data_IF_241138694527
#
_entry.id   IF_241138694527
#
_cell.length_a   1.000
_cell.length_b   1.000
_cell.length_c   1.000
_cell.angle_alpha   90.00
_cell.angle_beta   90.00
_cell.angle_gamma   90.00
#
_symmetry.space_group_name_H-M   'P 1'
#
loop_
_entity.id
_entity.type
_entity.pdbx_description
1 polymer ?
#
# COMPACT_ATOMS: atom_id res chain seq x y z
N UNK A 1 -15.81 3.75 9.98
CA UNK A 1 -14.84 2.69 9.03
C UNK A 1 -15.01 2.73 7.92
N UNK A 2 -16.26 1.84 7.50
CA UNK A 2 -17.17 2.10 6.26
C UNK A 2 -17.20 3.09 5.57
N UNK A 3 -17.70 4.30 6.38
CA UNK A 3 -17.58 5.62 5.24
C UNK A 3 -16.17 5.56 4.84
N UNK A 4 -15.42 5.80 5.53
CA UNK A 4 -13.46 6.12 5.40
C UNK A 4 -13.38 4.88 3.68
N UNK A 5 -13.79 3.83 3.74
CA UNK A 5 -13.51 2.54 3.18
C UNK A 5 -13.97 3.29 1.83
N UNK A 6 -15.46 3.93 1.61
CA UNK A 6 -16.75 3.57 0.83
C UNK A 6 -15.86 4.99 0.19
N UNK A 7 -15.47 5.88 0.77
CA UNK A 7 -14.78 7.48 0.28
C UNK A 7 -13.67 6.83 -0.35
N UNK A 8 -12.85 6.25 0.27
CA UNK A 8 -11.63 5.62 -0.73
C UNK A 8 -11.70 5.08 -2.31
N UNK A 9 -12.77 4.14 -2.12
CA UNK A 9 -13.19 3.61 -3.25
C UNK A 9 -13.94 4.33 -4.26
N UNK A 10 -14.42 4.96 -3.92
CA UNK A 10 -15.08 6.01 -4.95
C UNK A 10 -14.49 7.03 -5.41
N UNK A 11 -13.11 7.43 -4.65
CA UNK A 11 -11.84 8.06 -4.63
C UNK A 11 -11.05 7.79 -6.29
N UNK A 12 -10.78 6.63 -5.38
CA UNK A 12 -9.68 5.55 -6.98
C UNK A 12 -10.79 4.96 -7.97
N UNK A 13 -12.10 5.02 -8.10
CA UNK A 13 -13.20 4.32 -8.76
C UNK A 13 -13.15 3.17 -9.12
N UNK A 14 -12.71 2.37 -7.81
CA UNK A 14 -12.96 0.82 -7.14
C UNK A 14 -14.11 0.54 -7.33
N UNK A 15 -14.71 -0.75 -7.84
CA UNK A 15 -16.12 -1.36 -6.66
C UNK A 15 -15.82 -1.88 -5.42
N UNK A 16 -16.17 -1.57 -4.36
CA UNK A 16 -16.24 -2.21 -3.41
C UNK A 16 -17.81 -2.21 -2.52
N UNK A 17 -18.00 -3.23 -2.39
CA UNK A 17 -19.36 -3.79 -1.27
C UNK A 17 -18.40 -4.04 0.29
N UNK A 18 -19.26 -3.80 0.74
CA UNK A 18 -18.97 -3.91 2.59
C UNK A 18 -20.13 -4.42 2.86
N UNK A 19 -19.83 -5.66 3.46
CA UNK A 19 -20.15 -6.57 4.46
C UNK A 19 -19.71 -6.56 6.18
N UNK A 20 -20.50 -6.92 6.88
CA UNK A 20 -20.49 -7.05 8.56
C UNK A 20 -19.84 -8.17 8.40
N UNK A 21 -18.67 -8.04 9.18
CA UNK A 21 -17.84 -9.45 10.01
C UNK A 21 -18.57 -9.75 10.78
N UNK A 22 -18.14 -11.43 11.28
CA UNK A 22 -18.78 -11.77 12.40
C UNK A 22 -17.46 -11.96 13.45
N UNK A 23 -18.04 -13.30 14.38
CA UNK A 23 -17.28 -13.31 15.51
C UNK A 23 -15.91 -14.08 15.28
N UNK A 24 -15.88 -14.66 13.72
CA UNK A 24 -14.19 -15.33 13.71
C UNK A 24 -14.33 -14.94 12.35
N UNK A 25 -12.83 -15.26 11.56
CA UNK A 25 -12.44 -14.90 10.19
C UNK A 25 -13.72 -15.31 9.68
N UNK A 26 -13.19 -17.07 9.62
CA UNK A 26 -14.13 -18.14 8.92
C UNK A 26 -15.79 -17.30 8.88
N UNK A 27 -16.17 -16.97 9.86
CA UNK A 27 -17.45 -16.53 9.64
C UNK A 27 -18.05 -15.19 8.77
N UNK A 28 -16.76 -14.44 8.99
CA UNK A 28 -16.81 -12.99 8.31
C UNK A 28 -16.47 -13.07 7.17
N UNK A 29 -16.06 -14.08 6.48
CA UNK A 29 -15.30 -14.76 5.34
C UNK A 29 -16.47 -14.99 4.51
N UNK A 30 -17.43 -16.00 5.20
CA UNK A 30 -18.75 -16.52 4.72
C UNK A 30 -19.79 -15.63 4.73
N UNK A 31 -19.79 -14.72 6.07
CA UNK A 31 -20.85 -13.67 5.19
C UNK A 31 -20.38 -13.03 3.68
N UNK A 32 -19.26 -12.49 3.32
CA UNK A 32 -18.76 -12.57 2.41
C UNK A 32 -19.26 -13.06 1.33
N UNK A 33 -19.06 -14.58 1.50
CA UNK A 33 -19.99 -15.65 0.42
C UNK A 33 -21.17 -15.58 0.12
N UNK A 34 -21.79 -15.49 1.24
CA UNK A 34 -22.90 -15.48 1.54
C UNK A 34 -23.90 -14.11 0.69
N UNK A 35 -22.78 -13.05 0.55
CA UNK A 35 -23.53 -11.64 -0.02
C UNK A 35 -23.45 -12.15 -1.42
N UNK A 36 -21.91 -12.73 -2.16
CA UNK A 36 -21.93 -12.73 -3.33
C UNK A 36 -22.88 -13.58 -3.84
N UNK A 37 -23.42 -14.95 -3.39
CA UNK A 37 -24.52 -15.92 -3.76
C UNK A 37 -25.53 -14.96 -3.34
N UNK A 38 -26.14 -14.32 -3.07
CA UNK A 38 -27.34 -13.09 -2.55
C UNK A 38 -27.66 -12.41 -3.85
N UNK A 39 -26.71 -12.33 -4.39
CA UNK A 39 -26.00 -11.40 -5.72
C UNK A 39 -26.12 -11.83 -6.83
N UNK A 40 -26.22 -13.45 -7.08
CA UNK A 40 -25.98 -14.25 -7.80
C UNK A 40 -24.86 -14.00 -8.42
N UNK A 41 -23.89 -13.59 -8.31
CA UNK A 41 -22.68 -13.43 -8.77
C UNK A 41 -22.00 -14.55 -8.78
N UNK A 42 -21.25 -15.29 -9.73
CA UNK A 42 -20.89 -16.51 -9.81
C UNK A 42 -18.76 -15.90 -10.76
N UNK A 43 -18.37 -15.72 -9.89
CA UNK A 43 -17.04 -15.38 -10.59
C UNK A 43 -16.14 -16.99 -10.52
N UNK A 44 -15.29 -16.60 -11.48
CA UNK A 44 -14.33 -18.10 -11.66
C UNK A 44 -13.38 -17.79 -10.72
N UNK A 45 -13.46 -17.09 -9.39
CA UNK A 45 -12.35 -16.93 -8.78
C UNK A 45 -12.77 -16.10 -7.21
N UNK A 46 -12.72 -16.44 -6.28
CA UNK A 46 -12.27 -15.89 -5.11
C UNK A 46 -10.77 -16.05 -4.83
N UNK A 47 -10.72 -14.55 -4.20
CA UNK A 47 -9.33 -14.67 -3.65
C UNK A 47 -9.44 -13.55 -1.96
N UNK A 48 -9.64 -14.72 -1.29
CA UNK A 48 -9.18 -14.15 0.11
C UNK A 48 -7.82 -13.27 0.41
N UNK A 49 -8.17 -12.36 0.94
CA UNK A 49 -6.57 -11.65 1.37
C UNK A 49 -7.17 -10.88 2.56
N UNK A 50 -6.14 -10.91 3.71
CA UNK A 50 -5.92 -10.24 5.24
C UNK A 50 -5.64 -8.35 4.85
N UNK A 51 -6.79 -7.57 5.14
CA UNK A 51 -6.83 -6.36 5.12
C UNK A 51 -5.09 -5.68 6.19
N UNK A 52 -5.19 -6.57 6.84
CA UNK A 52 -3.50 -6.25 7.82
C UNK A 52 -2.57 -6.55 6.78
N UNK A 53 -2.76 -7.07 5.85
CA UNK A 53 -1.13 -6.58 5.04
C UNK A 53 -1.65 -6.09 3.52
N UNK A 54 -0.73 -5.10 4.12
CA UNK A 54 -1.24 -3.80 2.77
C UNK A 54 -0.43 -3.81 1.48
N UNK A 55 0.84 -4.70 1.49
CA UNK A 55 1.70 -5.23 0.92
C UNK A 55 1.73 -6.40 -0.67
N UNK A 56 1.05 -6.08 -1.37
CA UNK A 56 0.80 -7.59 -2.60
C UNK A 56 1.47 -6.38 -3.63
N UNK A 57 2.67 -7.67 -4.61
CA UNK A 57 2.95 -7.23 -5.53
C UNK A 57 1.92 -7.93 -7.00
N UNK A 58 1.95 -7.05 -7.82
CA UNK A 58 0.67 -7.78 -8.88
C UNK A 58 1.46 -9.03 -9.23
N UNK A 59 2.22 -9.11 -9.67
CA UNK A 59 3.05 -10.71 -10.19
C UNK A 59 2.81 -11.38 -9.52
N UNK A 60 2.94 -11.81 -7.96
CA UNK A 60 2.25 -12.75 -7.05
C UNK A 60 0.83 -12.68 -7.29
N UNK A 61 0.14 -11.58 -7.54
CA UNK A 61 -1.57 -12.04 -7.48
C UNK A 61 -1.18 -12.39 -9.22
N UNK A 62 -1.17 -12.03 -9.84
CA UNK A 62 -0.96 -12.98 -11.47
C UNK A 62 -1.08 -14.49 -11.58
N UNK A 63 0.25 -14.95 -10.85
CA UNK A 63 1.00 -16.27 -10.33
C UNK A 63 -0.23 -16.83 -9.98
N UNK A 64 -0.80 -16.47 -8.53
CA UNK A 64 -1.55 -16.66 -7.91
C UNK A 64 -2.48 -17.61 -8.06
N UNK A 65 -3.80 -16.17 -9.20
CA UNK A 65 -4.67 -16.74 -10.11
C UNK A 65 -4.49 -17.69 -11.40
N UNK A 66 -3.28 -17.57 -11.83
CA UNK A 66 -2.44 -18.82 -12.91
C UNK A 66 -2.77 -20.09 -12.30
N UNK A 67 -2.03 -20.37 -11.04
CA UNK A 67 -2.24 -21.55 -10.46
C UNK A 67 -3.28 -21.74 -10.33
N UNK A 68 -3.95 -21.02 -9.93
CA UNK A 68 -5.50 -21.49 -8.64
C UNK A 68 -6.80 -21.81 -10.34
N UNK A 69 -6.15 -20.89 -11.28
CA UNK A 69 -6.57 -21.71 -12.71
C UNK A 69 -6.38 -23.04 -13.30
N UNK A 70 -5.39 -23.50 -12.84
CA UNK A 70 -4.73 -24.86 -13.40
C UNK A 70 -4.91 -25.94 -12.09
N UNK A 71 -4.71 -25.30 -11.03
CA UNK A 71 -4.72 -26.32 -9.83
C UNK A 71 -6.43 -26.51 -9.26
N UNK A 72 -7.22 -25.50 -9.49
CA UNK A 72 -8.69 -25.00 -8.46
C UNK A 72 -8.20 -24.33 -7.24
N UNK A 73 -7.27 -24.73 -6.43
CA UNK A 73 -6.87 -24.21 -5.12
C UNK A 73 -5.39 -23.10 -5.28
N UNK A 74 -4.98 -21.92 -4.78
CA UNK A 74 -3.65 -21.87 -4.65
C UNK A 74 -2.95 -20.28 -3.63
N UNK A 75 -2.37 -20.91 -2.51
CA UNK A 75 -2.09 -20.05 -1.60
C UNK A 75 -0.39 -19.86 -1.78
N UNK A 76 -0.36 -18.70 -0.87
CA UNK A 76 1.36 -18.01 -1.17
C UNK A 76 1.86 -18.46 0.48
N UNK A 77 3.16 -18.92 0.77
CA UNK A 77 3.69 -18.84 1.72
C UNK A 77 4.91 -18.42 1.75
N UNK A 78 5.64 -18.35 2.81
CA UNK A 78 6.99 -17.39 3.31
C UNK A 78 7.91 -19.21 4.54
N UNK A 79 8.91 -18.92 4.43
CA UNK A 79 9.70 -20.17 4.70
C UNK A 79 9.75 -19.28 6.42
N UNK A 80 9.88 -20.90 6.99
CA UNK A 80 9.74 -20.58 8.64
C UNK A 80 11.42 -19.58 9.04
N UNK A 81 10.68 -18.66 9.95
CA UNK A 81 12.98 -17.90 10.66
C UNK A 81 12.98 -18.61 12.05
N UNK A 82 11.80 -18.93 12.93
CA UNK A 82 12.13 -19.22 14.67
C UNK A 82 12.21 -20.86 14.31
N UNK A 83 12.67 -21.56 14.74
CA UNK A 83 12.32 -23.21 15.49
C UNK A 83 11.20 -23.65 16.02
N UNK A 84 10.62 -24.56 15.30
CA UNK A 84 9.54 -24.92 16.30
C UNK A 84 9.22 -26.05 16.90
N UNK A 85 8.56 -25.48 18.42
CA UNK A 85 8.81 -26.22 19.18
C UNK A 85 7.01 -27.17 19.36
N UNK A 86 7.17 -28.85 19.71
CA UNK A 86 5.52 -28.84 20.11
C UNK A 86 5.98 -28.96 21.42
N UNK A 87 4.84 -28.37 22.57
CA UNK A 87 4.94 -28.34 24.07
C UNK A 87 4.11 -29.31 24.72
N UNK A 88 4.78 -29.84 25.21
CA UNK A 88 3.29 -30.60 26.15
C UNK A 88 2.15 -30.40 26.61
N UNK A 89 1.39 -30.58 26.22
CA UNK A 89 -0.03 -30.20 26.69
C UNK A 89 -0.57 -29.27 28.16
N UNK A 90 -0.15 -30.22 28.81
CA UNK A 90 -0.37 -29.65 30.90
C UNK A 90 0.65 -28.76 30.99
N UNK A 91 2.08 -29.87 30.95
CA UNK A 91 2.89 -28.85 31.40
C UNK A 91 3.88 -27.50 30.76
N UNK A 92 3.37 -27.59 29.65
CA UNK A 92 4.08 -26.97 29.01
C UNK A 92 5.97 -26.71 28.54
N UNK A 93 6.13 -28.39 29.27
CA UNK A 93 7.29 -28.72 29.03
C UNK A 93 7.84 -28.89 27.07
N UNK A 94 9.13 -28.89 26.86
CA UNK A 94 9.44 -28.90 25.88
C UNK A 94 9.01 -31.07 25.01
N UNK A 95 8.54 -30.64 24.18
CA UNK A 95 7.91 -32.39 23.92
C UNK A 95 8.82 -32.45 22.81
N UNK A 96 8.91 -32.03 21.86
CA UNK A 96 9.67 -31.86 20.39
C UNK A 96 10.12 -30.72 19.70
N UNK A 97 11.08 -30.95 19.22
CA UNK A 97 11.77 -30.13 17.65
C UNK A 97 11.23 -30.04 16.96
N UNK A 98 10.34 -29.53 15.75
CA UNK A 98 9.92 -29.99 14.88
C UNK A 98 10.94 -29.81 13.41
N UNK A 99 11.29 -30.81 12.49
CA UNK A 99 11.94 -30.30 11.65
C UNK A 99 11.36 -29.08 10.79
N UNK A 100 11.96 -28.03 10.74
CA UNK A 100 11.39 -27.00 10.03
C UNK A 100 11.63 -26.81 8.83
N UNK A 101 12.16 -27.88 7.85
CA UNK A 101 12.36 -27.52 6.53
C UNK A 101 11.39 -28.09 5.61
N UNK A 102 10.48 -28.71 6.74
CA UNK A 102 9.06 -29.59 6.17
C UNK A 102 7.82 -28.57 6.68
N UNK A 103 7.95 -27.22 6.88
CA UNK A 103 6.84 -26.77 7.55
C UNK A 103 7.36 -25.02 6.75
N UNK A 104 6.62 -24.61 6.58
CA UNK A 104 6.25 -23.05 6.14
C UNK A 104 4.85 -22.40 6.81
N UNK A 105 5.24 -20.75 6.83
CA UNK A 105 4.17 -19.84 7.28
C UNK A 105 3.22 -19.63 5.74
N UNK A 106 1.57 -20.09 6.08
CA UNK A 106 0.76 -19.92 5.42
C UNK A 106 0.63 -18.39 5.54
N UNK A 107 0.00 -17.79 4.15
CA UNK A 107 0.11 -15.92 4.42
C UNK A 107 -0.99 -16.20 3.29
N UNK A 108 -1.70 -14.33 3.35
CA UNK A 108 -2.56 -14.43 1.90
C UNK A 108 -1.79 -13.17 1.05
N UNK A 109 -2.16 -12.97 0.13
CA UNK A 109 -3.51 -13.99 -0.87
C UNK A 109 -3.44 -15.24 -0.84
N UNK A 110 -4.67 -15.95 -0.74
CA UNK A 110 -5.04 -17.08 -1.34
C UNK A 110 -6.37 -16.97 -2.06
N UNK A 111 -6.31 -18.05 -3.31
CA UNK A 111 -7.37 -17.76 -4.25
C UNK A 111 -7.19 -19.48 -4.70
N UNK A 112 -9.06 -18.95 -5.26
CA UNK A 112 -9.66 -20.52 -4.95
C UNK A 112 -10.77 -20.62 -6.16
N UNK A 113 -11.19 -21.62 -7.09
CA UNK A 113 -12.44 -21.22 -7.79
C UNK A 113 -13.36 -21.62 -7.14
N UNK A 114 -14.21 -19.96 -7.19
CA UNK A 114 -15.89 -20.19 -6.84
C UNK A 114 -16.35 -21.11 -6.46
N UNK A 115 -16.93 -22.34 -7.00
CA UNK A 115 -17.05 -23.29 -6.53
C UNK A 115 -16.79 -24.20 -5.32
N UNK A 116 -15.61 -24.29 -5.82
CA UNK A 116 -14.55 -24.82 -4.34
C UNK A 116 -14.63 -24.15 -3.28
N UNK A 117 -14.63 -22.95 -2.79
CA UNK A 117 -14.58 -22.54 -1.78
C UNK A 117 -15.99 -22.46 -0.77
N UNK A 118 -17.28 -21.92 -2.27
CA UNK A 118 -18.58 -22.00 -1.66
C UNK A 118 -18.74 -23.69 -1.07
N UNK A 119 -18.99 -24.59 -1.56
CA UNK A 119 -18.73 -26.02 -1.40
C UNK A 119 -18.33 -25.92 -0.07
N UNK A 120 -17.17 -25.72 0.41
CA UNK A 120 -16.31 -25.68 1.13
C UNK A 120 -16.60 -24.90 2.40
N UNK A 121 -17.54 -23.99 2.80
CA UNK A 121 -17.64 -22.94 3.73
C UNK A 121 -19.37 -23.37 3.96
N UNK A 122 -20.07 -24.21 2.73
CA UNK A 122 -21.67 -24.80 3.12
C UNK A 122 -21.70 -25.75 3.98
N UNK A 123 -20.10 -26.61 3.40
CA UNK A 123 -20.02 -27.98 4.33
C UNK A 123 -19.25 -28.10 6.01
N UNK A 124 -18.83 -26.40 6.00
CA UNK A 124 -17.73 -26.43 7.42
C UNK A 124 -18.62 -26.57 8.42
N UNK A 125 -17.85 -27.63 9.23
CA UNK A 125 -18.77 -27.42 10.92
C UNK A 125 -18.60 -26.10 11.10
N UNK A 126 -19.74 -26.19 12.52
CA UNK A 126 -19.15 -24.63 13.58
C UNK A 126 -17.83 -25.01 14.34
N UNK A 127 -17.38 -26.05 14.34
CA UNK A 127 -16.09 -25.91 15.04
C UNK A 127 -15.29 -25.23 14.47
N UNK A 128 -15.00 -25.63 12.90
CA UNK A 128 -14.01 -25.35 12.06
C UNK A 128 -14.31 -23.56 11.75
N UNK A 129 -15.50 -23.29 11.32
CA UNK A 129 -16.13 -21.74 11.59
C UNK A 129 -15.35 -21.21 12.60
N UNK A 130 -15.24 -21.51 13.70
CA UNK A 130 -15.12 -20.74 15.03
C UNK A 130 -13.28 -20.98 14.94
N UNK A 131 -12.92 -22.01 15.13
CA UNK A 131 -11.36 -22.25 15.90
C UNK A 131 -10.62 -22.19 14.74
N UNK A 132 -10.98 -23.21 13.49
CA UNK A 132 -9.54 -22.96 12.19
C UNK A 132 -9.55 -21.85 11.44
N UNK A 133 -8.31 -21.54 11.15
CA UNK A 133 -7.32 -20.38 10.38
C UNK A 133 -7.00 -20.32 9.25
N UNK A 134 -7.26 -21.25 8.58
CA UNK A 134 -6.93 -21.69 7.18
C UNK A 134 -7.90 -22.17 6.14
N UNK A 135 -7.75 -21.06 5.27
CA UNK A 135 -9.17 -21.51 4.10
C UNK A 135 -8.66 -22.74 3.26
N UNK A 136 -7.29 -22.58 3.13
CA UNK A 136 -7.12 -23.97 2.08
C UNK A 136 -7.07 -25.15 2.64
N UNK A 137 -7.00 -25.08 4.38
CA UNK A 137 -7.16 -26.84 5.17
C UNK A 137 -9.19 -26.24 4.90
N UNK A 138 -9.78 -25.50 4.77
CA UNK A 138 -10.98 -26.12 5.02
C UNK A 138 -11.02 -26.19 3.46
N UNK A 139 -10.86 -25.95 2.63
CA UNK A 139 -11.41 -26.39 0.59
C UNK A 139 -10.64 -28.11 1.45
N UNK A 140 -9.63 -28.54 1.68
CA UNK A 140 -8.67 -29.66 1.83
C UNK A 140 -9.50 -30.45 2.42
N UNK A 141 -10.54 -30.04 3.85
CA UNK A 141 -10.89 -30.85 4.19
C UNK A 141 -12.52 -31.46 3.60
N UNK A 142 -13.10 -30.57 3.15
CA UNK A 142 -14.64 -30.57 3.03
C UNK A 142 -15.12 -30.37 1.60
N UNK A 143 -13.79 -30.06 0.77
CA UNK A 143 -14.15 -30.42 -0.54
C UNK A 143 -12.90 -31.57 -1.52
N UNK A 144 -12.35 -31.58 -0.80
CA UNK A 144 -11.03 -32.84 -0.96
C UNK A 144 -10.19 -32.01 -2.26
N UNK A 145 -9.50 -30.95 -2.25
CA UNK A 145 -8.87 -30.45 -2.89
C UNK A 145 -7.77 -29.92 -2.12
N UNK A 146 -6.53 -30.28 -2.47
CA UNK A 146 -4.98 -29.71 -2.59
C UNK A 146 -4.71 -28.24 -3.19
N UNK A 147 -4.36 -27.89 -2.45
CA UNK A 147 -3.80 -26.25 -2.78
C UNK A 147 -1.91 -26.31 -3.39
N UNK A 148 -2.05 -25.73 -4.32
CA UNK A 148 -1.24 -24.70 -4.86
C UNK A 148 -0.05 -24.28 -4.38
N UNK A 149 1.09 -24.27 -3.96
CA UNK A 149 1.87 -23.31 -2.88
C UNK A 149 2.80 -22.29 -3.57
N UNK A 150 2.71 -21.50 -3.23
CA UNK A 150 3.78 -20.44 -3.86
C UNK A 150 4.30 -19.52 -3.28
N UNK A 151 5.81 -19.61 -3.13
CA UNK A 151 6.93 -18.69 -1.97
C UNK A 151 6.70 -17.89 -2.48
N UNK A 152 6.71 -16.54 -1.84
CA UNK A 152 6.82 -14.82 -1.76
C UNK A 152 7.67 -14.47 -0.76
N UNK A 153 8.35 -13.35 -0.86
CA UNK A 153 9.06 -12.70 -0.15
C UNK A 153 8.80 -12.55 1.21
N UNK A 154 9.69 -13.08 2.71
CA UNK A 154 8.65 -13.01 4.13
C UNK A 154 9.08 -11.08 4.33
N UNK A 155 9.78 -10.54 3.79
CA UNK A 155 9.68 -9.23 4.44
C UNK A 155 8.28 -8.22 3.86
N UNK A 156 7.79 -8.52 2.60
CA UNK A 156 6.80 -8.00 2.40
C UNK A 156 5.18 -8.53 2.77
N UNK A 157 5.37 -9.17 2.95
CA UNK A 157 4.23 -10.79 3.16
C UNK A 157 3.42 -10.83 4.28
N UNK A 158 4.15 -10.18 5.68
CA UNK A 158 3.96 -10.02 6.64
C UNK A 158 2.65 -9.57 7.13
N UNK A 159 1.85 -10.44 7.94
CA UNK A 159 0.82 -9.42 8.65
C UNK A 159 0.77 -8.33 10.00
N UNK A 160 0.25 -7.32 9.74
CA UNK A 160 0.25 -6.12 10.21
C UNK A 160 -0.25 -6.48 11.89
N UNK A 161 0.37 -6.68 12.52
CA UNK A 161 -0.39 -7.64 14.21
C UNK A 161 0.03 -6.51 14.98
N UNK A 162 1.56 -6.16 15.36
CA UNK A 162 1.63 -5.51 16.33
C UNK A 162 2.42 -3.88 16.64
N UNK A 163 2.09 -3.50 16.94
CA UNK A 163 2.89 -1.67 16.69
C UNK A 163 4.06 -1.85 16.48
N UNK A 164 5.23 -2.35 16.70
CA UNK A 164 6.11 -2.40 15.60
C UNK A 164 5.90 -2.88 14.13
N UNK A 165 5.42 -3.45 13.41
CA UNK A 165 4.81 -3.90 12.34
C UNK A 165 3.95 -2.68 11.81
N UNK A 166 3.71 -1.59 12.23
CA UNK A 166 2.97 -0.44 11.98
C UNK A 166 4.23 0.36 11.58
N UNK A 167 5.52 0.64 12.11
CA UNK A 167 6.37 1.18 11.88
C UNK A 167 7.14 0.72 10.36
N UNK A 168 7.20 -0.40 10.33
CA UNK A 168 7.62 -1.09 9.32
C UNK A 168 7.00 -1.28 8.16
N UNK A 169 5.74 -1.33 8.42
CA UNK A 169 5.05 -0.92 7.01
C UNK A 169 5.04 0.50 6.81
N UNK A 170 4.75 1.63 7.52
CA UNK A 170 5.61 2.70 7.31
C UNK A 170 6.09 3.11 6.52
N UNK A 171 7.37 2.39 6.49
CA UNK A 171 9.08 2.78 6.52
C UNK A 171 8.73 2.36 4.82
N UNK A 172 8.52 1.34 4.52
CA UNK A 172 8.03 0.65 3.25
C UNK A 172 7.23 1.41 2.52
N UNK A 173 6.07 1.59 2.28
CA UNK A 173 5.43 2.77 2.08
C UNK A 173 5.66 3.76 1.64
N UNK A 174 6.62 4.18 2.23
CA UNK A 174 7.75 5.57 2.20
C UNK A 174 8.53 5.64 1.16
N UNK A 175 9.15 4.11 1.02
CA UNK A 175 10.34 3.89 -0.01
C UNK A 175 9.80 3.59 -1.26
N UNK A 176 8.35 3.34 -1.31
CA UNK A 176 7.74 2.93 -2.73
C UNK A 176 7.20 4.00 -3.32
N UNK A 177 7.37 5.28 -2.50
CA UNK A 177 6.63 6.33 -2.85
C UNK A 177 7.03 7.11 -4.10
N UNK A 178 6.00 7.60 -5.18
CA UNK A 178 5.98 8.12 -6.21
C UNK A 178 6.95 9.86 -5.48
N UNK A 179 7.92 10.03 -6.11
CA UNK A 179 8.66 11.57 -5.74
C UNK A 179 8.36 12.13 -7.51
N UNK A 180 8.02 13.22 -7.39
CA UNK A 180 7.59 13.98 -8.60
C UNK A 180 8.52 14.89 -7.95
N UNK A 181 9.79 15.33 -8.47
CA UNK A 181 10.39 16.63 -8.19
C UNK A 181 10.33 17.46 -9.45
N UNK A 182 9.96 18.62 -9.33
CA UNK A 182 9.68 19.55 -10.45
C UNK A 182 11.10 21.26 -9.78
N UNK A 183 11.65 21.08 -10.86
CA UNK A 183 12.78 22.19 -10.89
C UNK A 183 12.98 22.65 -12.56
N UNK A 184 12.59 24.18 -12.23
CA UNK A 184 12.92 24.94 -13.39
C UNK A 184 14.58 25.00 -13.26
N UNK A 185 15.20 24.15 -14.68
CA UNK A 185 16.17 24.14 -14.96
C UNK A 185 17.08 25.34 -16.21
N UNK A 186 15.58 25.79 -16.80
CA UNK A 186 15.70 26.48 -18.06
C UNK A 186 15.91 27.94 -18.27
N UNK A 187 16.60 28.31 -17.12
CA UNK A 187 17.54 29.40 -17.52
C UNK A 187 18.58 29.31 -16.05
N UNK A 188 19.74 29.70 -16.64
CA UNK A 188 20.63 30.12 -15.26
C UNK A 188 20.20 31.60 -14.61
N UNK A 189 19.37 31.17 -13.50
CA UNK A 189 18.63 31.98 -12.86
C UNK A 189 19.72 32.77 -11.66
N UNK A 190 19.59 34.06 -11.37
CA UNK A 190 20.47 34.04 -10.16
C UNK A 190 19.93 33.76 -8.80
N UNK A 191 21.04 33.51 -7.84
CA UNK A 191 20.30 32.86 -6.57
C UNK A 191 19.94 31.62 -6.41
N UNK A 192 20.10 30.42 -7.75
CA UNK A 192 19.91 29.39 -7.49
C UNK A 192 20.85 28.15 -7.14
N UNK A 193 21.04 27.89 -6.18
CA UNK A 193 22.42 26.73 -5.79
C UNK A 193 21.87 25.34 -6.79
N UNK A 194 22.48 25.63 -8.16
CA UNK A 194 22.21 24.33 -8.62
C UNK A 194 23.18 22.55 -8.30
N UNK A 195 24.50 23.41 -7.60
CA UNK A 195 24.88 22.18 -6.73
C UNK A 195 23.89 21.50 -6.17
N UNK A 196 23.15 22.21 -5.10
CA UNK A 196 22.55 21.66 -3.78
C UNK A 196 21.31 21.25 -4.95
N UNK A 197 21.27 21.25 -5.62
CA UNK A 197 19.89 21.02 -6.55
C UNK A 197 20.05 19.46 -7.31
N UNK A 198 21.37 19.43 -7.70
CA UNK A 198 21.80 18.00 -8.41
C UNK A 198 22.43 17.50 -7.09
N UNK A 199 22.61 17.39 -6.19
CA UNK A 199 23.01 16.67 -5.17
C UNK A 199 21.49 15.73 -4.21
N UNK A 200 20.91 17.15 -4.03
CA UNK A 200 19.41 16.68 -3.81
C UNK A 200 18.81 15.70 -4.34
N UNK A 201 18.57 15.87 -5.77
CA UNK A 201 18.42 14.76 -6.98
C UNK A 201 18.72 14.02 -6.68
N UNK A 202 20.39 13.50 -6.66
CA UNK A 202 20.83 12.31 -6.71
C UNK A 202 20.68 11.24 -5.53
N UNK A 203 20.91 12.31 -4.62
CA UNK A 203 20.39 11.91 -2.80
C UNK A 203 18.87 11.38 -3.38
N UNK A 204 17.48 12.02 -3.97
CA UNK A 204 16.27 11.25 -3.58
C UNK A 204 16.11 10.17 -4.74
N UNK A 205 17.26 10.08 -5.77
CA UNK A 205 17.15 9.05 -6.89
C UNK A 205 17.85 7.85 -6.37
N UNK A 206 18.66 8.22 -5.35
CA UNK A 206 19.26 6.34 -4.17
C UNK A 206 18.49 6.04 -3.30
N UNK A 207 17.72 6.82 -2.93
CA UNK A 207 16.81 6.68 -1.57
C UNK A 207 15.18 5.87 -2.00
N UNK A 208 15.00 6.58 -3.07
CA UNK A 208 13.38 6.01 -3.20
C UNK A 208 13.53 5.25 -4.61
N UNK A 209 12.65 4.58 -4.97
CA UNK A 209 12.44 3.90 -6.12
C UNK A 209 12.06 4.25 -6.97
N UNK A 210 10.88 5.10 -6.96
CA UNK A 210 9.88 5.87 -7.95
C UNK A 210 10.38 7.55 -7.97
N UNK A 211 11.59 7.87 -8.34
CA UNK A 211 11.52 9.47 -8.92
C UNK A 211 11.61 9.55 -9.87
N UNK A 212 10.64 10.60 -10.79
CA UNK A 212 10.17 11.20 -11.73
C UNK A 212 10.63 12.49 -11.82
N UNK A 213 11.55 12.98 -12.36
CA UNK A 213 12.07 15.08 -12.56
C UNK A 213 11.49 15.47 -14.15
N UNK A 214 10.88 16.38 -13.52
CA UNK A 214 10.41 17.36 -14.58
C UNK A 214 10.87 18.94 -14.34
N UNK A 215 11.76 19.17 -15.87
CA UNK A 215 12.52 20.48 -16.17
C UNK A 215 10.96 21.86 -16.51
N UNK A 216 10.29 21.28 -16.95
CA UNK A 216 9.68 22.06 -18.21
C UNK A 216 8.38 22.64 -16.97
N UNK A 217 8.28 24.26 -17.17
CA UNK A 217 6.87 24.27 -16.06
C UNK A 217 5.86 24.03 -17.36
N UNK A 218 5.52 24.21 -18.57
CA UNK A 218 4.19 23.87 -19.51
C UNK A 218 4.20 22.10 -19.31
N UNK A 219 5.05 21.75 -18.81
CA UNK A 219 4.74 20.02 -18.67
C UNK A 219 3.86 19.69 -17.67
N UNK A 220 4.05 20.73 -16.22
CA UNK A 220 3.13 20.45 -15.26
C UNK A 220 1.62 20.61 -15.48
N UNK A 221 1.02 21.37 -16.04
CA UNK A 221 -0.17 21.56 -16.59
C UNK A 221 -0.94 19.90 -16.94
N UNK A 222 -0.30 19.03 -17.73
CA UNK A 222 -0.34 17.79 -18.20
C UNK A 222 0.23 16.64 -16.72
N UNK A 223 1.14 16.63 -16.20
CA UNK A 223 1.51 15.88 -15.42
C UNK A 223 0.82 15.94 -13.67
N UNK A 224 -0.37 16.87 -13.93
CA UNK A 224 -1.26 17.08 -12.49
C UNK A 224 -2.40 16.04 -12.93
N UNK A 225 -2.70 15.18 -13.79
CA UNK A 225 -3.97 15.18 -14.26
C UNK A 225 -3.82 13.54 -14.06
N UNK A 226 -2.19 12.62 -13.78
CA UNK A 226 -2.11 11.79 -13.00
C UNK A 226 -1.61 11.46 -11.64
N UNK A 227 -2.28 11.32 -10.62
CA UNK A 227 -2.25 11.52 -9.61
C UNK A 227 -1.74 9.89 -9.08
N UNK A 228 -1.19 9.23 -9.11
CA UNK A 228 -1.21 7.99 -7.95
C UNK A 228 -1.31 8.48 -6.65
N UNK A 229 -2.29 7.74 -5.75
CA UNK A 229 -2.44 8.31 -4.27
C UNK A 229 -0.54 7.84 -3.61
N UNK A 230 -0.59 8.77 -2.66
CA UNK A 230 0.64 8.92 -1.68
C UNK A 230 1.39 9.18 -2.78
N UNK A 231 1.60 10.42 -4.06
CA UNK A 231 2.81 10.41 -4.89
C UNK A 231 2.63 11.84 -3.74
N UNK A 232 4.24 11.94 -3.67
CA UNK A 232 4.85 13.69 -3.18
C UNK A 232 5.46 14.40 -4.38
N UNK A 233 5.02 15.31 -4.03
CA UNK A 233 5.69 16.22 -4.99
C UNK A 233 6.42 17.02 -4.53
N UNK A 234 7.72 17.35 -5.41
CA UNK A 234 9.01 17.67 -4.37
C UNK A 234 8.99 19.30 -5.45
N UNK A 235 8.58 20.33 -5.00
CA UNK A 235 8.86 21.43 -5.84
C UNK A 235 10.21 22.36 -5.11
N UNK A 236 11.14 22.48 -6.19
CA UNK A 236 12.64 23.11 -5.91
C UNK A 236 12.40 24.46 -6.13
N UNK A 237 12.80 25.46 -5.70
CA UNK A 237 12.83 26.90 -5.77
C UNK A 237 11.65 27.70 -5.79
N UNK A 238 11.26 29.04 -5.68
CA UNK A 238 10.17 29.66 -6.15
C UNK A 238 9.97 29.43 -7.73
N UNK A 239 9.12 29.49 -7.87
CA UNK A 239 8.12 29.87 -9.25
C UNK A 239 6.90 30.10 -9.03
N UNK A 240 6.77 31.06 -10.09
CA UNK A 240 5.50 32.18 -9.83
C UNK A 240 4.39 31.12 -10.46
N UNK A 241 4.83 30.74 -12.07
CA UNK A 241 3.88 29.54 -12.61
C UNK A 241 3.31 28.38 -11.90
N UNK A 242 4.31 28.20 -11.72
CA UNK A 242 3.99 26.78 -10.19
C UNK A 242 3.11 27.32 -9.27
N UNK A 243 3.47 28.12 -9.02
CA UNK A 243 2.20 28.19 -7.34
C UNK A 243 0.74 28.57 -7.85
N UNK A 244 0.76 29.33 -9.01
CA UNK A 244 -0.41 29.42 -10.00
C UNK A 244 -1.31 28.22 -10.12
N UNK A 245 -0.51 27.15 -10.80
CA UNK A 245 -0.93 25.95 -11.28
C UNK A 245 -1.45 25.24 -9.74
N UNK A 246 -0.96 25.06 -8.88
CA UNK A 246 -0.68 24.24 -7.93
C UNK A 246 -2.51 24.97 -7.00
N UNK A 247 -2.29 26.48 -7.01
CA UNK A 247 -3.58 26.90 -6.37
C UNK A 247 -4.58 26.89 -6.57
N UNK A 248 -4.53 26.43 -8.38
CA UNK A 248 -5.79 26.19 -8.87
C UNK A 248 -6.10 24.48 -9.03
N UNK A 249 -5.54 23.88 -8.41
CA UNK A 249 -5.10 22.27 -8.25
C UNK A 249 -5.16 21.75 -6.93
N UNK A 250 -5.30 22.83 -5.81
CA UNK A 250 -4.87 22.31 -4.74
C UNK A 250 -5.59 21.40 -3.98
N UNK A 251 -6.62 20.95 -4.27
CA UNK A 251 -7.31 19.91 -4.11
C UNK A 251 -6.96 18.25 -4.38
N UNK A 252 -6.39 18.25 -5.54
CA UNK A 252 -5.65 16.94 -6.00
C UNK A 252 -4.39 16.57 -5.69
N UNK A 253 -3.60 17.35 -4.46
CA UNK A 253 -2.39 16.60 -3.95
C UNK A 253 -2.57 16.19 -2.51
N UNK A 254 -2.35 14.96 -2.13
CA UNK A 254 -2.13 14.60 -0.94
C UNK A 254 -1.06 15.16 0.30
N UNK A 255 0.07 14.57 -0.58
CA UNK A 255 1.18 15.13 -0.59
C UNK A 255 2.03 16.21 -1.18
N UNK A 256 2.40 17.17 -0.40
CA UNK A 256 3.38 18.43 -1.72
C UNK A 256 4.35 18.96 -0.35
N UNK A 257 5.67 18.91 -1.01
CA UNK A 257 6.72 19.54 -0.34
C UNK A 257 7.09 20.25 -1.06
N UNK A 258 7.11 21.92 -0.37
CA UNK A 258 7.77 22.53 -1.10
C UNK A 258 8.81 23.07 -0.37
N UNK A 259 10.44 23.27 -1.28
CA UNK A 259 11.82 23.19 -0.61
C UNK A 259 11.39 24.59 -1.28
N UNK A 260 12.06 25.79 -1.02
CA UNK A 260 12.34 27.25 -0.85
C UNK A 260 14.34 27.21 -1.26
N UNK A 261 14.78 26.78 -2.53
CA UNK A 261 16.31 26.80 -1.81
C UNK A 261 16.10 28.50 -2.83
N UNK A 262 17.06 29.16 -1.84
CA UNK A 262 18.18 30.48 -2.15
C UNK A 262 19.86 30.08 -2.27
N UNK A 263 20.47 30.89 -2.82
CA UNK A 263 21.57 30.74 -2.61
C UNK A 263 22.21 31.26 -1.88
N UNK A 264 24.17 30.70 -1.68
CA UNK A 264 24.78 31.08 -0.82
C UNK A 264 24.96 32.55 -0.31
N UNK A 265 24.86 33.37 -0.85
CA UNK A 265 24.98 34.54 -0.75
C UNK A 265 24.68 35.05 0.54
N UNK A 266 25.30 35.65 1.18
CA UNK A 266 25.11 36.72 2.51
C UNK A 266 23.70 36.85 2.74
N UNK A 267 22.71 38.04 2.01
CA UNK A 267 22.42 38.47 2.06
C UNK A 267 21.00 37.87 1.74
N UNK A 268 20.07 37.34 2.76
CA UNK A 268 18.78 36.50 2.56
C UNK A 268 17.37 37.19 2.60
N UNK A 269 17.55 38.41 1.05
CA UNK A 269 16.58 39.08 0.77
C UNK A 269 15.32 38.21 -0.62
N UNK A 270 15.12 37.14 0.46
CA UNK A 270 13.30 37.22 -0.61
C UNK A 270 12.44 38.38 -0.26
N UNK A 271 12.85 39.13 -1.20
CA UNK A 271 11.46 40.47 -1.24
C UNK A 271 10.96 40.31 -0.40
N UNK A 272 10.59 41.12 0.26
CA UNK A 272 9.28 40.79 1.61
C UNK A 272 8.13 40.28 0.69
N UNK A 273 8.20 40.49 -0.73
CA UNK A 273 6.61 40.50 -1.32
C UNK A 273 6.46 38.82 -1.48
N UNK A 274 7.56 38.03 -1.86
CA UNK A 274 7.98 36.73 -1.91
C UNK A 274 7.50 35.40 -0.98
N UNK A 275 8.14 36.04 0.14
CA UNK A 275 8.32 35.63 1.85
C UNK A 275 6.66 35.70 2.55
N UNK A 276 5.92 36.79 2.08
CA UNK A 276 4.68 36.81 2.50
C UNK A 276 3.73 36.55 1.71
N UNK A 277 3.91 36.26 0.42
CA UNK A 277 2.90 35.62 -0.36
C UNK A 277 3.12 33.93 -0.20
N UNK A 278 4.71 33.70 -0.19
CA UNK A 278 4.85 32.24 -0.13
C UNK A 278 3.84 32.01 1.67
N UNK A 279 4.39 32.88 3.04
CA UNK A 279 3.63 32.21 4.12
C UNK A 279 2.06 32.28 3.77
N UNK A 280 1.40 33.32 3.42
CA UNK A 280 0.07 33.54 2.68
C UNK A 280 -0.72 32.00 2.39
N UNK A 281 0.09 31.94 1.56
CA UNK A 281 -0.18 30.41 0.36
C UNK A 281 0.15 28.92 1.42
N UNK A 282 1.07 28.82 2.44
CA UNK A 282 1.17 27.62 3.02
C UNK A 282 0.36 28.26 3.97
N UNK A 283 -0.60 29.46 4.44
CA UNK A 283 -1.66 29.33 5.56
C UNK A 283 -2.67 28.50 4.56
N UNK A 284 -2.88 29.19 3.67
CA UNK A 284 -4.07 28.46 2.43
C UNK A 284 -4.31 27.06 2.06
N UNK A 285 -2.68 26.23 2.02
CA UNK A 285 -2.30 24.96 1.72
C UNK A 285 -3.25 24.28 3.06
N UNK A 286 -2.44 24.77 3.98
CA UNK A 286 -2.94 23.97 5.46
C UNK A 286 -4.68 24.31 5.71
N UNK A 287 -5.22 25.29 5.18
CA UNK A 287 -6.93 25.31 5.33
C UNK A 287 -7.88 24.20 4.25
N UNK A 288 -7.03 23.88 3.28
CA UNK A 288 -7.57 23.54 1.91
C UNK A 288 -7.24 21.83 2.63
N UNK A 289 -6.91 21.05 3.44
CA UNK A 289 -7.22 19.28 4.03
C UNK A 289 -5.42 19.12 2.98
N UNK A 290 -4.63 19.44 2.55
CA UNK A 290 -2.99 19.28 2.08
C UNK A 290 -2.83 18.17 3.25
N UNK A 291 -2.51 17.09 3.33
CA UNK A 291 -1.99 16.12 4.81
C UNK A 291 -0.62 16.57 5.38
N UNK A 292 0.39 17.03 4.09
CA UNK A 292 1.23 17.38 4.54
C UNK A 292 1.87 18.27 3.41
N UNK A 293 2.67 19.59 4.54
CA UNK A 293 3.24 20.17 3.61
C UNK A 293 4.14 20.79 4.45
N UNK A 294 5.27 20.88 4.07
CA UNK A 294 6.45 21.58 4.44
C UNK A 294 6.77 22.42 3.73
N UNK A 295 7.71 23.76 3.68
CA UNK A 295 7.99 24.46 3.51
C UNK A 295 9.20 25.09 4.22
N UNK A 296 10.35 24.75 3.67
CA UNK A 296 11.70 24.62 3.76
C UNK A 296 12.44 25.23 3.33
N UNK A 297 13.34 26.76 4.03
CA UNK A 297 13.97 27.94 3.19
C UNK A 297 15.61 27.69 3.82
#
# INVERSE_FOLDING_TARGET
>A
MQEILLSLAKQQQKRLDVVAGSSSRHRSIKSGLDFIEAKRMQPDFIIVHDGARPYLEEQVLHRLVSECYQHGVAGVYCPLTSTIIEPQKDTFMLHQVLDRSRYVASETPQAFRYNLLIDAYRKCSTDDLDYNTECLDLVKRYSKFDAKLIPVEPSLYFKVTYRKDIYAADHILKEQRNILLHCDFDSEKPNVNYKFIKELKDDLISNFVNVKYFSDSAKLKNTLVSHSPGTVHVLLHYCENWIRVIEQNLAAYENLVYIVINSDSDEPNLNDYASNRLLKWARQAKSKEIRNFYLIF
#
